data_IF_194427450970
#
_entry.id   IF_194427450970
#
_cell.length_a   1.000
_cell.length_b   1.000
_cell.length_c   1.000
_cell.angle_alpha   90.00
_cell.angle_beta   90.00
_cell.angle_gamma   90.00
#
_symmetry.space_group_name_H-M   'P 1'
#
loop_
_entity.id
_entity.type
_entity.pdbx_description
1 polymer ?
#
# COMPACT_ATOMS: atom_id res chain seq x y z
N UNK A 1 -1.32 23.13 -3.97
CA UNK A 1 -0.76 21.60 -3.82
C UNK A 1 0.69 21.75 -3.39
N UNK A 2 1.27 22.55 -3.26
CA UNK A 2 2.62 23.05 -3.14
C UNK A 2 3.51 23.65 -1.25
N UNK A 3 2.74 24.50 -0.93
CA UNK A 3 3.97 25.09 -0.15
C UNK A 3 4.37 24.60 0.61
N UNK A 4 3.91 23.85 1.42
CA UNK A 4 4.82 22.65 2.42
C UNK A 4 5.72 21.24 1.74
N UNK A 5 5.17 20.72 1.11
CA UNK A 5 5.75 19.60 0.39
C UNK A 5 6.87 20.05 -0.37
N UNK A 6 6.51 21.58 -1.39
CA UNK A 6 7.92 22.01 -1.98
C UNK A 6 9.00 22.62 -1.03
N UNK A 7 8.18 23.06 0.56
CA UNK A 7 9.44 23.73 1.36
C UNK A 7 10.34 22.34 1.35
N UNK A 8 9.77 21.18 1.70
CA UNK A 8 10.71 20.36 1.59
C UNK A 8 11.81 19.55 0.78
N UNK A 9 10.97 19.58 0.10
CA UNK A 9 11.68 19.32 -1.65
C UNK A 9 13.07 20.42 -2.02
N UNK A 10 12.61 21.41 -1.61
CA UNK A 10 13.88 22.98 -2.25
C UNK A 10 14.56 22.98 -0.82
N UNK A 11 14.07 23.24 0.65
CA UNK A 11 15.59 22.74 1.32
C UNK A 11 16.42 21.48 1.23
N UNK A 12 16.06 20.15 0.72
CA UNK A 12 16.64 19.47 0.91
C UNK A 12 17.54 19.78 -0.33
N UNK A 13 17.10 20.02 -1.92
CA UNK A 13 18.22 20.17 -3.31
C UNK A 13 18.63 21.53 -2.70
N UNK A 14 18.63 22.55 -2.00
CA UNK A 14 19.80 23.61 -1.36
C UNK A 14 20.48 22.49 -0.66
N UNK A 15 20.65 22.28 0.12
CA UNK A 15 21.05 21.78 1.57
C UNK A 15 22.82 21.09 1.18
N UNK A 16 24.00 21.91 1.30
CA UNK A 16 25.44 21.37 0.67
C UNK A 16 24.96 19.94 1.22
N UNK A 17 25.98 19.34 0.05
CA UNK A 17 26.21 17.62 0.30
C UNK A 17 27.07 17.71 1.37
N UNK A 18 27.36 18.57 2.54
CA UNK A 18 28.16 17.73 3.54
C UNK A 18 27.79 16.08 4.28
N UNK A 19 29.18 15.72 3.98
CA UNK A 19 28.59 14.16 4.78
C UNK A 19 28.80 14.55 6.19
N UNK A 20 27.60 14.52 6.63
CA UNK A 20 27.38 13.95 8.24
C UNK A 20 27.68 12.88 8.53
N UNK A 21 28.83 12.79 9.49
CA UNK A 21 29.58 11.53 9.73
C UNK A 21 28.43 10.84 11.16
N UNK A 22 27.16 10.46 10.40
CA UNK A 22 26.44 9.55 11.72
C UNK A 22 26.86 8.54 11.51
N UNK A 23 26.57 8.52 12.77
CA UNK A 23 27.49 6.68 13.83
C UNK A 23 26.21 6.40 14.25
N UNK A 24 25.08 6.40 13.26
CA UNK A 24 24.01 5.52 13.23
C UNK A 24 23.85 4.67 11.55
N UNK A 25 24.12 3.65 11.44
CA UNK A 25 23.87 3.18 10.16
C UNK A 25 22.85 2.89 9.51
N UNK A 26 21.45 4.05 9.66
CA UNK A 26 20.43 3.71 8.70
C UNK A 26 21.13 3.41 7.62
N UNK A 27 20.14 2.92 6.66
CA UNK A 27 20.33 2.29 5.38
C UNK A 27 20.79 3.62 4.47
N UNK A 28 22.39 2.96 3.76
CA UNK A 28 22.25 4.11 2.56
C UNK A 28 22.17 3.86 1.69
N UNK A 29 21.13 3.77 1.08
CA UNK A 29 20.74 3.45 -0.33
C UNK A 29 21.69 3.39 -1.47
N UNK A 30 21.95 2.16 -2.26
CA UNK A 30 22.95 1.80 -3.26
C UNK A 30 22.02 1.04 -4.30
N UNK A 31 22.78 1.20 -6.02
CA UNK A 31 22.43 0.25 -6.96
C UNK A 31 21.84 1.16 -8.06
N UNK A 32 21.10 0.84 -9.19
CA UNK A 32 20.81 1.47 -10.46
C UNK A 32 19.73 2.03 -10.36
N UNK A 33 18.42 1.30 -9.04
CA UNK A 33 17.05 1.85 -9.08
C UNK A 33 17.07 3.23 -8.82
N UNK A 34 18.10 3.69 -7.92
CA UNK A 34 17.68 5.18 -7.78
C UNK A 34 18.61 6.14 -9.08
N UNK A 35 18.11 7.36 -9.40
CA UNK A 35 18.33 8.33 -9.79
C UNK A 35 19.80 8.78 -9.42
N UNK A 36 19.41 9.13 -7.85
CA UNK A 36 20.50 9.63 -7.11
C UNK A 36 20.44 9.06 -6.02
N UNK A 37 20.68 8.23 -5.28
CA UNK A 37 20.63 7.72 -4.43
C UNK A 37 21.17 8.30 -3.07
N UNK A 38 22.09 9.53 -3.60
CA UNK A 38 22.10 10.07 -1.97
C UNK A 38 21.52 11.65 -1.80
N UNK A 39 20.91 11.91 -3.02
CA UNK A 39 19.61 12.72 -3.08
C UNK A 39 18.31 12.15 -1.92
N UNK A 40 17.79 10.60 -2.47
CA UNK A 40 17.18 9.93 -2.13
C UNK A 40 17.46 9.77 -0.48
N UNK A 41 17.93 9.14 -0.32
CA UNK A 41 18.24 9.05 1.63
C UNK A 41 18.51 10.43 2.14
N UNK A 42 19.26 11.66 2.02
CA UNK A 42 18.02 12.97 2.14
C UNK A 42 17.10 13.13 2.45
N UNK A 43 15.91 13.11 1.14
CA UNK A 43 15.11 13.52 1.40
C UNK A 43 14.16 12.73 2.30
N UNK A 44 14.17 11.00 2.45
CA UNK A 44 13.87 9.92 2.94
C UNK A 44 14.23 10.47 4.77
N UNK A 45 15.79 10.94 4.76
CA UNK A 45 15.84 11.38 6.29
C UNK A 45 14.87 12.38 6.61
N UNK A 46 14.80 13.24 6.08
CA UNK A 46 13.99 14.58 6.53
C UNK A 46 12.50 14.70 6.97
N UNK A 47 12.21 13.84 5.86
CA UNK A 47 10.62 13.00 5.49
C UNK A 47 10.50 12.71 6.72
N UNK A 48 11.41 11.56 7.34
CA UNK A 48 11.51 10.88 8.67
C UNK A 48 11.03 11.61 9.68
N UNK A 49 11.62 12.67 9.95
CA UNK A 49 12.17 13.77 11.00
C UNK A 49 10.93 14.68 10.91
N UNK A 50 10.76 15.50 9.92
CA UNK A 50 9.95 16.41 9.98
C UNK A 50 8.22 16.13 9.22
N UNK A 51 8.10 15.00 8.51
CA UNK A 51 6.93 14.86 8.26
C UNK A 51 5.58 14.69 8.42
N UNK A 52 4.31 15.26 8.98
CA UNK A 52 3.32 15.23 9.69
C UNK A 52 2.02 15.24 8.56
N UNK A 53 1.16 14.23 9.16
CA UNK A 53 -0.06 14.11 9.16
C UNK A 53 -1.05 14.05 9.86
N UNK A 54 -1.96 15.29 9.30
CA UNK A 54 -3.63 15.36 10.44
C UNK A 54 -4.05 14.33 10.07
N UNK A 55 -4.73 13.83 11.13
CA UNK A 55 -5.77 12.59 10.97
C UNK A 55 -7.26 13.45 11.10
N UNK A 56 -8.11 13.60 10.45
CA UNK A 56 -9.41 14.29 11.16
C UNK A 56 -10.32 13.41 12.33
N UNK A 57 -10.64 13.38 13.20
CA UNK A 57 -11.17 12.67 14.55
C UNK A 57 -12.42 12.75 14.27
N UNK A 58 -13.41 12.80 13.02
CA UNK A 58 -14.29 12.38 12.58
C UNK A 58 -14.98 11.13 13.13
N UNK A 59 -15.91 10.33 12.87
CA UNK A 59 -16.22 9.02 12.70
C UNK A 59 -15.75 8.15 13.48
N UNK A 60 -16.50 6.85 13.62
CA UNK A 60 -16.34 6.07 14.81
C UNK A 60 -16.33 4.81 13.95
N UNK A 61 -15.34 3.62 14.93
CA UNK A 61 -15.49 2.38 14.05
C UNK A 61 -16.81 1.64 14.69
N UNK A 62 -17.04 0.73 13.51
CA UNK A 62 -16.00 0.29 12.61
C UNK A 62 -15.24 0.61 11.59
N UNK A 63 -15.82 1.59 11.05
CA UNK A 63 -15.66 2.82 9.30
C UNK A 63 -14.64 2.95 9.68
N UNK A 64 -14.25 3.98 10.66
CA UNK A 64 -13.77 4.82 10.63
C UNK A 64 -12.78 4.49 11.98
N UNK A 65 -11.44 5.32 11.93
CA UNK A 65 -10.03 4.95 12.66
C UNK A 65 -9.88 3.22 12.94
N UNK A 66 -10.04 2.70 11.99
CA UNK A 66 -10.53 1.11 12.35
C UNK A 66 -10.20 0.57 10.80
N UNK A 67 -9.41 -0.97 11.02
CA UNK A 67 -9.43 -1.44 9.58
C UNK A 67 -9.18 -3.08 10.07
N UNK A 68 -9.28 -3.75 9.51
CA UNK A 68 -9.00 -4.97 9.52
C UNK A 68 -7.26 -5.93 9.64
N UNK A 69 -7.11 -6.39 10.19
CA UNK A 69 -5.59 -6.49 10.93
C UNK A 69 -5.38 -7.79 10.59
N UNK A 70 -6.14 -8.46 9.83
CA UNK A 70 -5.56 -9.93 9.50
C UNK A 70 -5.82 -10.25 7.95
N UNK A 71 -5.27 -11.32 7.05
CA UNK A 71 -5.53 -11.64 5.63
C UNK A 71 -5.30 -10.89 4.79
N UNK A 72 -6.08 -10.67 3.58
CA UNK A 72 -4.57 -10.03 2.46
C UNK A 72 -5.49 -8.54 2.81
N UNK A 73 -6.01 -7.91 3.51
CA UNK A 73 -6.38 -6.37 3.27
C UNK A 73 -5.99 -5.68 4.40
N UNK A 74 -4.90 -6.82 5.99
CA UNK A 74 -4.79 -6.08 6.36
C UNK A 74 -3.89 -5.43 6.39
N UNK A 75 -2.74 -4.61 5.98
CA UNK A 75 -2.22 -3.38 5.46
C UNK A 75 -2.76 -2.22 5.88
N UNK A 76 -4.23 -2.35 5.60
CA UNK A 76 -5.12 -1.50 5.60
C UNK A 76 -5.39 -0.53 6.72
N UNK A 77 -5.57 -1.94 7.68
CA UNK A 77 -5.76 -1.64 8.87
C UNK A 77 -4.14 -1.44 9.49
N UNK A 78 -3.39 -2.28 9.70
CA UNK A 78 -2.17 -1.65 9.83
C UNK A 78 -2.11 -0.13 9.86
N UNK A 79 -1.82 0.03 8.59
CA UNK A 79 -1.53 1.49 8.36
C UNK A 79 -2.84 2.61 9.10
N UNK A 80 -4.06 2.34 9.17
CA UNK A 80 -4.81 3.12 9.58
C UNK A 80 -4.18 3.30 11.11
N UNK A 81 -3.91 2.30 12.10
CA UNK A 81 -3.57 2.00 13.31
C UNK A 81 -2.20 2.57 13.92
N UNK A 82 -1.07 2.47 12.55
CA UNK A 82 0.08 2.28 12.95
C UNK A 82 0.15 4.59 12.84
N UNK A 83 -0.86 5.15 12.02
CA UNK A 83 -0.90 6.99 11.91
C UNK A 83 -0.92 7.13 13.43
N UNK A 84 -2.26 6.82 13.96
CA UNK A 84 -2.82 6.93 14.97
C UNK A 84 -2.00 7.15 16.31
N UNK A 85 -1.49 6.39 16.26
CA UNK A 85 0.21 6.12 16.76
C UNK A 85 1.44 6.57 16.52
N UNK A 86 1.88 6.99 15.58
CA UNK A 86 2.90 7.43 15.22
C UNK A 86 3.41 8.64 15.28
N UNK A 87 4.91 8.97 15.41
CA UNK A 87 5.20 10.38 15.06
C UNK A 87 4.53 11.21 14.07
N UNK A 88 4.64 10.51 13.10
CA UNK A 88 3.96 11.26 11.83
C UNK A 88 2.89 12.26 11.99
N UNK A 89 1.77 11.50 13.05
CA UNK A 89 0.49 12.25 13.06
C UNK A 89 0.77 13.91 13.99
N UNK A 90 0.02 14.70 13.65
CA UNK A 90 -0.19 16.08 14.35
C UNK A 90 -1.67 16.07 14.82
N UNK A 91 -1.90 16.74 15.95
CA UNK A 91 -2.79 17.51 16.07
C UNK A 91 -3.48 19.21 15.90
N UNK A 92 -2.03 19.44 15.66
CA UNK A 92 -2.13 20.84 14.97
C UNK A 92 -1.53 20.96 13.40
N UNK A 93 -2.75 21.08 12.77
CA UNK A 93 -2.96 21.38 11.27
C UNK A 93 -2.37 22.55 10.49
N UNK A 94 -1.78 23.38 11.59
CA UNK A 94 -0.99 24.50 11.17
C UNK A 94 0.81 23.53 10.29
N UNK A 95 1.09 22.62 11.03
CA UNK A 95 2.24 21.82 10.89
C UNK A 95 2.24 20.35 9.83
N UNK A 96 0.73 20.59 9.31
CA UNK A 96 0.72 19.39 8.46
C UNK A 96 1.05 19.29 7.38
N UNK A 97 1.19 18.40 6.88
CA UNK A 97 1.94 18.33 5.20
C UNK A 97 0.66 17.92 4.46
N UNK A 98 0.00 16.87 4.90
CA UNK A 98 -1.08 16.07 4.43
C UNK A 98 -2.36 15.53 5.39
N UNK A 99 -3.82 15.27 4.99
CA UNK A 99 -4.35 15.34 5.58
C UNK A 99 -5.19 13.95 5.49
N UNK A 100 -4.85 13.10 6.39
CA UNK A 100 -5.70 11.75 6.13
C UNK A 100 -7.61 11.70 6.45
N UNK A 101 -7.79 11.21 5.61
CA UNK A 101 -9.26 10.58 5.38
C UNK A 101 -9.07 9.27 6.35
N UNK A 102 -9.42 8.86 7.64
CA UNK A 102 -9.57 7.59 8.23
C UNK A 102 -10.47 6.82 7.97
N UNK A 103 -11.53 6.56 6.94
CA UNK A 103 -12.22 5.55 7.18
C UNK A 103 -11.58 4.63 5.94
N UNK A 104 -12.02 3.04 6.41
CA UNK A 104 -11.67 2.00 5.74
C UNK A 104 -12.91 1.56 4.45
N UNK A 105 -12.04 1.52 3.48
CA UNK A 105 -13.21 1.41 2.21
C UNK A 105 -13.42 -0.43 2.58
N UNK A 106 -12.58 -1.58 2.98
CA UNK A 106 -12.41 -2.42 3.90
C UNK A 106 -13.26 -2.70 4.73
N UNK A 107 -13.49 -1.87 5.71
CA UNK A 107 -14.85 -2.00 6.89
C UNK A 107 -16.29 -1.48 6.14
N UNK A 108 -16.25 -0.55 5.59
CA UNK A 108 -17.50 -0.19 4.18
C UNK A 108 -17.90 -1.29 3.98
N UNK A 109 -16.99 -1.97 3.34
CA UNK A 109 -17.45 -3.40 2.71
C UNK A 109 -17.93 -4.30 3.93
N UNK A 110 -17.38 -4.76 4.88
CA UNK A 110 -17.75 -5.98 5.93
C UNK A 110 -19.43 -5.24 6.67
N UNK A 111 -19.20 -4.07 6.50
CA UNK A 111 -20.16 -3.54 7.76
C UNK A 111 -21.59 -3.57 7.18
N UNK A 112 -21.47 -3.51 5.44
CA UNK A 112 -22.97 -3.11 4.43
C UNK A 112 -23.08 -4.42 4.66
N UNK A 113 -22.08 -6.02 4.52
CA UNK A 113 -22.31 -7.02 4.68
C UNK A 113 -23.25 -7.63 2.99
N UNK A 114 -22.57 -6.98 2.05
CA UNK A 114 -23.33 -7.06 0.29
C UNK A 114 -22.76 -8.15 -0.12
N UNK A 115 -23.44 -8.96 0.09
CA UNK A 115 -23.60 -9.87 -0.95
C UNK A 115 -23.94 -9.92 -2.64
N UNK A 116 -23.89 -8.95 -2.74
CA UNK A 116 -24.74 -8.29 -4.19
C UNK A 116 -23.15 -7.52 -4.11
N UNK A 117 -22.73 -7.48 -5.54
CA UNK A 117 -21.39 -6.85 -5.74
C UNK A 117 -21.61 -5.43 -6.51
N UNK A 118 -22.94 -5.28 -6.63
CA UNK A 118 -23.47 -4.03 -7.47
C UNK A 118 -23.85 -2.80 -6.40
N UNK A 119 -24.74 -3.30 -5.38
CA UNK A 119 -24.96 -1.61 -5.08
C UNK A 119 -23.93 -1.28 -4.58
N UNK A 120 -23.21 -0.65 -5.04
CA UNK A 120 -22.17 0.69 -4.51
C UNK A 120 -22.46 1.80 -3.85
N UNK A 121 -23.94 2.13 -3.64
CA UNK A 121 -24.85 3.53 -3.11
C UNK A 121 -24.23 3.50 -2.07
N UNK A 122 -24.58 2.72 -1.24
CA UNK A 122 -24.28 3.12 0.22
C UNK A 122 -22.37 3.35 0.74
N UNK A 123 -21.66 2.79 0.07
CA UNK A 123 -20.13 2.78 0.25
C UNK A 123 -20.37 4.27 -0.58
N UNK A 124 -20.91 5.02 -1.80
CA UNK A 124 -20.22 6.12 -2.29
C UNK A 124 -20.65 7.24 -1.07
N UNK A 125 -21.88 7.10 -0.80
CA UNK A 125 -22.60 7.92 0.71
C UNK A 125 -21.93 8.14 1.46
N UNK A 126 -21.63 6.89 2.49
CA UNK A 126 -20.25 7.20 3.25
C UNK A 126 -19.25 7.81 3.33
N UNK A 127 -18.71 7.64 2.15
CA UNK A 127 -17.50 8.47 1.81
C UNK A 127 -18.07 10.12 1.62
N UNK A 128 -18.95 10.40 0.74
CA UNK A 128 -19.34 11.49 0.71
C UNK A 128 -19.81 12.30 1.39
N UNK A 129 -20.40 11.79 2.84
CA UNK A 129 -21.24 12.14 3.58
C UNK A 129 -20.19 13.15 4.47
N UNK A 130 -18.93 11.52 4.64
CA UNK A 130 -17.68 11.99 5.49
C UNK A 130 -16.97 13.23 4.64
N UNK A 131 -16.31 13.64 3.37
CA UNK A 131 -15.66 14.35 2.96
C UNK A 131 -16.97 15.88 3.32
N UNK A 132 -18.47 15.84 2.67
CA UNK A 132 -18.88 16.80 3.11
C UNK A 132 -19.20 17.83 4.79
N UNK A 133 -18.87 16.33 5.36
CA UNK A 133 -18.78 16.90 6.95
C UNK A 133 -17.26 17.48 7.49
N UNK A 134 -16.17 17.10 6.46
CA UNK A 134 -15.16 17.28 7.13
C UNK A 134 -14.64 18.74 6.28
N UNK A 135 -15.06 18.94 5.05
CA UNK A 135 -15.49 20.10 4.26
C UNK A 135 -16.33 21.42 4.82
N UNK A 136 -17.16 21.03 5.66
CA UNK A 136 -18.53 22.06 6.57
C UNK A 136 -17.44 22.52 7.46
N UNK A 137 -16.82 21.85 8.34
CA UNK A 137 -16.55 21.72 9.83
C UNK A 137 -15.16 22.14 9.87
N UNK A 138 -14.33 21.79 8.83
CA UNK A 138 -12.68 22.20 8.46
C UNK A 138 -12.90 23.48 7.37
N UNK A 139 -11.87 24.33 7.37
CA UNK A 139 -11.46 24.87 6.22
C UNK A 139 -10.50 24.67 5.41
N UNK A 140 -9.97 23.23 6.21
CA UNK A 140 -8.60 22.63 5.49
C UNK A 140 -9.24 22.14 4.13
N UNK A 141 -10.13 21.05 3.73
CA UNK A 141 -10.47 20.39 2.77
C UNK A 141 -10.46 21.68 1.50
N UNK A 142 -11.19 22.52 1.90
CA UNK A 142 -12.23 23.73 1.05
C UNK A 142 -10.31 24.66 0.42
N UNK A 143 -9.38 24.39 1.28
CA UNK A 143 -8.34 25.15 0.50
C UNK A 143 -7.66 24.92 0.00
N UNK A 144 -7.53 23.51 -0.62
CA UNK A 144 -7.12 22.61 -1.97
C UNK A 144 -7.50 22.02 -2.71
N UNK A 145 -8.89 21.87 -1.90
CA UNK A 145 -9.91 21.45 -3.18
C UNK A 145 -9.93 19.57 -2.78
N UNK A 146 -9.20 19.60 -1.65
CA UNK A 146 -8.60 18.00 -1.73
C UNK A 146 -7.43 17.24 -1.85
N UNK A 147 -6.50 18.93 -2.35
CA UNK A 147 -5.30 18.73 -3.25
C UNK A 147 -4.35 17.82 -2.13
N UNK A 148 -4.20 18.48 -0.92
CA UNK A 148 -3.44 17.80 0.37
C UNK A 148 -3.68 16.65 0.95
N UNK A 149 -5.10 15.97 0.55
CA UNK A 149 -5.76 14.93 1.13
C UNK A 149 -5.18 13.87 0.77
N UNK A 150 -5.58 12.57 1.63
CA UNK A 150 -5.12 11.58 1.62
C UNK A 150 -6.50 10.41 1.36
N UNK A 151 -6.72 9.47 0.69
CA UNK A 151 -7.14 8.19 1.22
C UNK A 151 -6.59 7.20 1.21
N UNK A 152 -6.99 6.12 1.72
CA UNK A 152 -6.02 4.90 1.75
C UNK A 152 -7.38 3.55 1.30
N UNK A 153 -6.96 2.58 0.21
CA UNK A 153 -7.95 1.40 -0.19
C UNK A 153 -6.98 0.56 -0.58
N UNK A 154 -7.22 -0.61 0.04
CA UNK A 154 -6.30 -2.37 -0.39
C UNK A 154 -7.73 -3.00 -1.02
N UNK A 155 -8.92 -2.43 -0.93
CA UNK A 155 -10.29 -3.67 -1.45
C UNK A 155 -10.06 -3.16 -2.84
N UNK A 156 -10.58 -3.50 -3.98
CA UNK A 156 -10.71 -3.51 -5.26
C UNK A 156 -11.76 -2.09 -5.48
N UNK A 157 -12.30 -1.87 -4.11
CA UNK A 157 -13.74 -1.03 -4.44
C UNK A 157 -13.43 0.38 -4.13
N UNK A 158 -11.77 0.47 -3.94
CA UNK A 158 -10.97 1.76 -3.53
C UNK A 158 -11.25 2.64 -4.46
N UNK A 159 -11.04 2.84 -5.86
CA UNK A 159 -11.10 3.43 -6.80
C UNK A 159 -12.49 3.77 -7.39
N UNK A 160 -13.50 3.08 -6.97
CA UNK A 160 -14.98 3.62 -7.19
C UNK A 160 -15.56 4.33 -6.33
N UNK A 161 -14.85 4.25 -5.48
CA UNK A 161 -15.71 4.91 -4.16
C UNK A 161 -15.33 6.48 -4.11
N UNK A 162 -13.80 6.67 -4.67
CA UNK A 162 -13.65 8.04 -5.37
C UNK A 162 -13.91 8.51 -6.39
N UNK A 163 -14.12 8.03 -7.45
CA UNK A 163 -14.97 8.45 -8.78
C UNK A 163 -16.48 9.10 -8.45
N UNK A 164 -17.15 8.86 -7.31
CA UNK A 164 -18.19 9.81 -7.13
C UNK A 164 -18.21 10.91 -6.14
N UNK A 165 -16.72 11.39 -5.76
CA UNK A 165 -16.50 12.54 -5.50
C UNK A 165 -15.46 13.42 -5.91
N UNK A 166 -15.71 13.97 -7.06
CA UNK A 166 -15.12 14.46 -7.76
C UNK A 166 -13.62 14.95 -7.54
N UNK A 167 -14.04 15.71 -6.81
CA UNK A 167 -12.79 16.37 -5.90
C UNK A 167 -11.71 15.21 -5.11
N UNK A 168 -12.05 14.68 -4.86
CA UNK A 168 -11.64 12.99 -4.13
C UNK A 168 -10.71 12.63 -4.73
N UNK A 169 -11.54 12.12 -6.37
CA UNK A 169 -10.71 11.94 -7.41
C UNK A 169 -9.60 12.53 -8.26
N UNK A 170 -9.71 13.52 -8.54
CA UNK A 170 -8.96 14.40 -9.00
C UNK A 170 -8.17 14.88 -8.46
N UNK A 171 -7.92 15.61 -7.48
CA UNK A 171 -7.07 16.18 -6.77
C UNK A 171 -6.28 14.92 -5.32
N UNK A 172 -7.32 14.53 -4.47
CA UNK A 172 -6.66 13.99 -2.98
C UNK A 172 -5.85 13.14 -3.95
N UNK A 173 -4.78 12.50 -2.80
CA UNK A 173 -3.74 11.25 -3.14
C UNK A 173 -4.64 9.78 -2.72
N UNK A 174 -4.61 8.84 -3.33
CA UNK A 174 -4.96 7.56 -3.50
C UNK A 174 -3.74 6.47 -2.91
N UNK A 175 -3.77 6.85 -1.67
CA UNK A 175 -2.88 5.44 -1.42
C UNK A 175 -4.17 3.88 -2.15
N UNK A 176 -3.16 2.87 -3.26
CA UNK A 176 -3.71 1.71 -3.37
C UNK A 176 -3.50 1.01 -2.80
N UNK A 177 -3.32 -0.07 -2.97
CA UNK A 177 -2.89 -1.65 -2.52
C UNK A 177 -2.92 -1.98 -4.21
N UNK A 178 -4.09 -1.73 -5.09
CA UNK A 178 -4.17 -2.00 -6.55
C UNK A 178 -4.16 -0.62 -6.96
N UNK A 179 -2.67 -0.69 -8.01
CA UNK A 179 -1.85 0.31 -8.10
C UNK A 179 -2.10 0.03 -9.49
N UNK A 180 -3.52 -0.22 -10.60
CA UNK A 180 -3.92 -0.34 -11.76
C UNK A 180 -3.98 1.28 -12.53
N UNK A 181 -3.10 1.18 -13.11
CA UNK A 181 -3.60 2.60 -14.46
C UNK A 181 -4.31 2.38 -15.13
N UNK A 182 -5.26 1.50 -15.54
CA UNK A 182 -6.76 1.26 -16.35
C UNK A 182 -7.96 1.31 -15.59
N UNK A 183 -7.65 1.43 -14.13
CA UNK A 183 -8.96 1.89 -13.15
C UNK A 183 -8.54 2.82 -12.69
N UNK A 184 -7.63 3.55 -13.04
CA UNK A 184 -7.86 5.25 -12.63
C UNK A 184 -6.58 5.26 -11.21
N UNK A 185 -5.54 4.33 -11.14
CA UNK A 185 -4.32 4.80 -10.65
C UNK A 185 -3.51 6.03 -11.00
N UNK A 186 -3.18 6.79 -10.62
CA UNK A 186 -2.42 7.77 -11.30
C UNK A 186 -1.15 8.31 -10.57
N UNK A 187 0.14 7.17 -11.69
CA UNK A 187 1.56 7.27 -11.03
C UNK A 187 2.14 8.80 -10.53
N UNK A 188 1.15 9.52 -10.89
CA UNK A 188 2.06 11.19 -10.34
C UNK A 188 1.66 11.78 -9.26
N UNK A 189 0.48 11.06 -8.93
CA UNK A 189 -0.39 11.51 -7.39
C UNK A 189 -0.47 10.54 -6.61
N UNK A 190 -0.81 9.34 -6.99
CA UNK A 190 -1.24 8.32 -6.22
C UNK A 190 -0.10 7.45 -5.44
N UNK A 191 -0.07 6.71 -4.60
CA UNK A 191 0.98 5.88 -3.95
C UNK A 191 0.71 4.66 -3.73
N UNK A 192 1.57 3.56 -4.63
CA UNK A 192 1.01 2.15 -4.69
C UNK A 192 1.48 1.75 -2.51
N UNK A 193 0.62 1.12 -2.05
CA UNK A 193 0.94 0.52 -0.77
C UNK A 193 1.29 -0.70 -1.60
N UNK A 194 2.47 -2.08 -0.77
CA UNK A 194 2.33 -3.23 -1.23
C UNK A 194 1.23 -4.12 -0.34
N UNK A 195 0.43 -5.02 -1.11
CA UNK A 195 -0.60 -5.78 -0.44
C UNK A 195 0.12 -6.74 0.22
N UNK A 196 0.15 -7.22 1.68
CA UNK A 196 0.63 -7.86 2.15
C UNK A 196 -0.02 -9.46 3.56
N UNK A 197 0.11 -9.91 3.00
CA UNK A 197 -0.96 -11.37 3.21
C UNK A 197 -0.16 -11.57 4.75
N UNK A 198 -1.48 -11.58 5.74
CA UNK A 198 -1.04 -11.79 7.21
C UNK A 198 -2.21 -12.43 7.44
N UNK A 199 -1.61 -13.90 7.47
CA UNK A 199 -3.08 -14.39 7.64
C UNK A 199 -3.60 -14.84 9.29
N UNK A 200 -2.66 -14.50 10.09
CA UNK A 200 -2.73 -14.53 11.84
C UNK A 200 -2.88 -13.16 12.19
N UNK A 201 -2.66 -11.48 11.08
CA UNK A 201 -2.27 -10.44 11.64
C UNK A 201 -0.35 -10.03 12.03
N UNK A 202 0.26 -11.31 12.15
CA UNK A 202 1.93 -11.09 12.27
C UNK A 202 2.51 -11.88 11.24
N UNK A 203 3.50 -11.32 10.84
CA UNK A 203 5.28 -11.61 10.02
C UNK A 203 5.35 -12.57 10.54
N UNK A 204 4.98 -13.59 11.16
CA UNK A 204 5.39 -14.30 11.73
C UNK A 204 6.18 -15.84 10.84
N UNK A 205 6.86 -16.38 10.40
CA UNK A 205 7.46 -16.93 9.35
C UNK A 205 7.15 -16.22 8.22
N UNK A 206 7.14 -14.98 7.68
CA UNK A 206 7.36 -14.58 6.34
C UNK A 206 8.43 -14.36 5.53
N UNK A 207 9.21 -13.56 7.21
CA UNK A 207 10.34 -12.69 6.86
C UNK A 207 11.67 -14.06 7.08
N UNK A 208 12.86 -13.36 6.49
CA UNK A 208 13.91 -14.50 6.32
C UNK A 208 14.73 -15.93 5.40
N UNK A 209 15.33 -16.52 5.79
CA UNK A 209 15.63 -17.31 5.00
C UNK A 209 17.26 -17.10 4.13
N UNK A 210 17.53 -18.15 3.24
CA UNK A 210 18.88 -18.44 2.86
C UNK A 210 19.54 -16.95 1.99
N UNK A 211 20.27 -16.56 1.57
CA UNK A 211 20.44 -14.96 0.79
C UNK A 211 20.02 -15.80 -0.98
N UNK A 212 19.89 -14.93 -1.55
CA UNK A 212 19.75 -15.67 -2.97
C UNK A 212 20.17 -16.52 -3.91
N UNK A 213 21.59 -16.49 -3.23
CA UNK A 213 22.96 -17.17 -4.23
C UNK A 213 22.45 -18.77 -3.22
N UNK A 214 22.38 -18.66 -2.64
CA UNK A 214 22.33 -20.09 -1.56
C UNK A 214 21.01 -20.53 -1.81
N UNK A 215 19.66 -20.04 -2.48
CA UNK A 215 18.56 -20.76 -2.28
C UNK A 215 18.99 -21.82 -3.58
N UNK A 216 18.01 -23.07 -3.38
CA UNK A 216 18.09 -23.99 -4.35
C UNK A 216 17.08 -24.08 -5.49
N UNK A 217 15.99 -23.32 -5.31
CA UNK A 217 14.87 -23.57 -6.19
C UNK A 217 15.06 -22.05 -7.34
N UNK A 218 15.49 -22.44 -8.47
CA UNK A 218 15.54 -21.42 -9.99
C UNK A 218 14.09 -20.41 -9.79
N UNK A 219 12.96 -20.69 -9.93
CA UNK A 219 11.58 -20.28 -9.90
C UNK A 219 10.54 -21.17 -8.86
N UNK A 220 9.68 -20.10 -8.40
CA UNK A 220 8.78 -21.27 -7.40
C UNK A 220 7.62 -20.27 -8.23
N UNK A 221 6.40 -21.15 -8.39
CA UNK A 221 5.10 -20.51 -8.30
C UNK A 221 4.25 -21.69 -7.81
N UNK A 222 2.65 -20.92 -6.68
CA UNK A 222 1.89 -21.97 -6.34
C UNK A 222 0.34 -21.05 -6.13
N UNK A 223 -0.67 -21.47 -7.21
CA UNK A 223 -1.93 -20.80 -7.05
C UNK A 223 -2.50 -21.16 -7.98
N UNK A 224 -4.25 -21.14 -7.67
CA UNK A 224 -5.38 -21.54 -8.56
C UNK A 224 -5.48 -21.31 -9.93
N UNK A 225 -5.65 -22.71 -10.96
CA UNK A 225 -6.16 -22.55 -11.83
C UNK A 225 -7.38 -21.27 -12.37
N UNK A 226 -6.86 -20.22 -12.48
CA UNK A 226 -7.67 -18.65 -12.83
C UNK A 226 -7.21 -17.71 -13.81
N UNK A 227 -7.57 -17.08 -14.40
CA UNK A 227 -7.21 -16.04 -15.34
C UNK A 227 -6.56 -16.30 -16.36
N UNK A 228 -6.26 -15.86 -17.38
CA UNK A 228 -5.96 -16.16 -18.68
C UNK A 228 -4.25 -16.72 -18.60
N UNK A 229 -3.18 -15.98 -18.44
CA UNK A 229 -2.17 -16.57 -17.91
C UNK A 229 -1.58 -17.53 -17.43
N UNK A 230 -2.69 -17.82 -15.98
CA UNK A 230 -2.03 -19.17 -15.49
C UNK A 230 -2.40 -20.90 -16.09
N UNK A 231 -3.12 -20.72 -17.34
CA UNK A 231 -3.23 -21.67 -18.40
C UNK A 231 -2.19 -22.18 -18.98
N UNK A 232 -1.63 -21.28 -19.41
CA UNK A 232 -0.36 -20.92 -20.30
C UNK A 232 0.81 -21.50 -19.08
N UNK A 233 0.76 -20.43 -18.40
CA UNK A 233 2.00 -21.22 -17.34
C UNK A 233 2.06 -22.71 -16.86
N UNK A 234 1.15 -22.95 -16.15
CA UNK A 234 0.92 -24.23 -16.18
C UNK A 234 1.26 -25.50 -17.28
N UNK A 235 0.85 -25.23 -18.28
CA UNK A 235 0.96 -25.91 -19.59
C UNK A 235 2.15 -26.19 -20.26
N UNK A 236 3.23 -24.69 -19.79
CA UNK A 236 4.84 -24.71 -19.93
C UNK A 236 5.66 -25.57 -19.30
N UNK A 237 4.98 -25.42 -17.91
CA UNK A 237 6.13 -25.26 -16.42
C UNK A 237 6.05 -26.71 -15.78
N UNK A 238 4.27 -26.72 -15.31
CA UNK A 238 3.95 -27.90 -14.27
C UNK A 238 4.40 -28.87 -14.45
N UNK A 239 5.82 -29.65 -13.80
CA UNK A 239 5.77 -30.75 -13.34
C UNK A 239 6.49 -30.87 -14.67
N UNK A 240 7.44 -29.83 -15.12
CA UNK A 240 8.64 -30.55 -16.04
C UNK A 240 9.86 -29.91 -15.96
N UNK A 241 10.14 -29.17 -15.16
CA UNK A 241 11.51 -28.72 -14.50
C UNK A 241 11.88 -28.94 -13.07
N UNK A 242 12.86 -29.30 -12.99
CA UNK A 242 13.19 -29.15 -11.42
C UNK A 242 13.28 -27.73 -10.72
N UNK A 243 13.75 -27.08 -11.31
CA UNK A 243 14.38 -25.81 -11.16
C UNK A 243 13.58 -24.83 -11.02
N UNK A 244 12.74 -25.03 -11.85
CA UNK A 244 11.14 -24.29 -12.12
C UNK A 244 9.83 -25.23 -11.60
N UNK A 245 9.87 -24.72 -10.15
CA UNK A 245 8.49 -25.46 -9.54
C UNK A 245 7.00 -24.21 -9.85
N UNK A 246 6.46 -25.25 -10.59
CA UNK A 246 5.12 -24.29 -11.08
C UNK A 246 3.92 -25.55 -10.51
N UNK A 247 2.89 -25.05 -9.16
CA UNK A 247 2.19 -26.02 -8.76
C UNK A 247 0.34 -25.31 -8.72
N UNK A 248 -0.27 -25.90 -9.16
CA UNK A 248 -1.69 -25.58 -8.76
C UNK A 248 -1.62 -25.80 -7.36
N UNK A 249 -1.47 -26.56 -6.60
CA UNK A 249 -1.91 -26.50 -5.25
C UNK A 249 -0.71 -27.41 -4.69
N UNK A 250 -0.30 -26.87 -3.74
CA UNK A 250 1.15 -27.88 -2.77
C UNK A 250 0.69 -29.53 -2.37
N UNK A 251 1.20 -29.71 -2.47
CA UNK A 251 1.06 -31.21 -1.34
C UNK A 251 0.95 -30.75 -0.11
N UNK A 252 0.23 -31.78 0.76
CA UNK A 252 -0.04 -31.82 2.21
C UNK A 252 0.74 -31.73 3.11
N UNK A 253 1.44 -30.81 3.50
CA UNK A 253 2.51 -30.42 4.26
C UNK A 253 4.02 -29.99 3.95
N UNK A 254 3.89 -29.55 2.63
CA UNK A 254 4.50 -28.43 2.19
C UNK A 254 4.59 -26.88 2.46
N UNK A 255 4.91 -26.21 2.88
CA UNK A 255 4.73 -25.22 3.43
C UNK A 255 5.37 -23.87 2.15
N UNK A 256 4.28 -23.16 1.69
CA UNK A 256 3.87 -22.23 0.45
C UNK A 256 5.30 -21.60 0.79
N UNK A 257 5.53 -20.92 2.37
CA UNK A 257 6.62 -19.92 2.41
C UNK A 257 7.82 -20.53 2.46
N UNK A 258 7.91 -21.53 3.00
CA UNK A 258 9.19 -22.38 2.98
C UNK A 258 9.61 -22.58 1.42
N UNK A 259 8.77 -22.79 0.58
CA UNK A 259 9.25 -22.85 -0.96
C UNK A 259 9.21 -21.25 -1.53
N UNK A 260 8.81 -20.54 -1.40
CA UNK A 260 9.03 -19.32 -1.60
C UNK A 260 10.26 -19.07 -1.09
N UNK A 261 10.84 -19.06 0.06
CA UNK A 261 12.15 -18.94 0.65
C UNK A 261 12.91 -19.43 -0.10
N UNK A 262 13.38 -20.64 -0.50
CA UNK A 262 13.94 -21.24 -1.40
C UNK A 262 14.07 -21.01 -3.14
N UNK A 263 13.19 -20.13 -3.17
CA UNK A 263 13.19 -19.75 -4.32
C UNK A 263 14.15 -18.63 -4.97
N UNK A 264 14.79 -18.55 -6.02
CA UNK A 264 15.35 -17.04 -6.67
C UNK A 264 14.47 -16.33 -7.07
N UNK A 265 13.57 -16.55 -7.64
CA UNK A 265 12.65 -15.49 -8.61
C UNK A 265 11.06 -16.34 -8.34
N UNK A 266 10.45 -15.09 -8.26
CA UNK A 266 8.87 -15.69 -8.23
C UNK A 266 8.31 -14.82 -9.42
N UNK A 267 7.05 -16.04 -9.51
CA UNK A 267 6.25 -15.60 -10.62
C UNK A 267 4.55 -15.12 -10.18
N UNK A 268 4.17 -13.93 -10.42
CA UNK A 268 3.40 -13.38 -10.41
C UNK A 268 2.02 -13.17 -11.40
N UNK A 269 1.65 -14.13 -11.93
CA UNK A 269 1.13 -14.70 -13.04
C UNK A 269 -0.66 -14.11 -12.64
N UNK A 270 -0.94 -13.12 -13.19
CA UNK A 270 -2.82 -12.56 -12.84
C UNK A 270 -3.41 -12.88 -12.82
N UNK A 271 -4.44 -13.40 -12.30
CA UNK A 271 -5.45 -14.15 -11.33
C UNK A 271 -6.75 -13.24 -11.45
N UNK A 272 -7.72 -13.90 -10.64
CA UNK A 272 -9.33 -12.97 -10.58
C UNK A 272 -8.61 -11.58 -9.66
N UNK A 273 -7.96 -11.66 -8.78
CA UNK A 273 -7.84 -10.95 -7.75
C UNK A 273 -6.71 -9.47 -8.53
N UNK A 274 -6.72 -8.74 -7.99
CA UNK A 274 -6.50 -7.55 -8.53
C UNK A 274 -5.20 -6.79 -8.08
N UNK A 275 -4.73 -7.75 -6.75
CA UNK A 275 -3.33 -7.40 -6.14
C UNK A 275 -3.20 -8.98 -5.73
N UNK A 276 -1.73 -8.83 -5.46
CA UNK A 276 -1.52 -10.42 -5.37
C UNK A 276 0.33 -9.62 -4.10
N UNK A 277 -0.08 -10.91 -2.49
CA UNK A 277 1.24 -10.17 -1.89
C UNK A 277 2.32 -10.62 -2.03
N UNK A 278 2.18 -11.93 -3.32
CA UNK A 278 3.38 -12.63 -3.92
C UNK A 278 5.26 -11.99 -4.04
N UNK A 279 4.66 -10.73 -4.32
CA UNK A 279 6.18 -9.54 -5.04
C UNK A 279 6.37 -9.38 -3.60
N UNK A 280 5.55 -9.26 -2.66
CA UNK A 280 6.38 -9.11 -0.89
C UNK A 280 6.76 -10.29 -0.28
N UNK A 281 5.93 -11.53 -0.59
CA UNK A 281 6.50 -12.69 -0.56
C UNK A 281 7.92 -13.02 -0.58
N UNK A 282 8.17 -12.38 -1.98
CA UNK A 282 9.28 -13.07 -2.79
C UNK A 282 10.39 -12.21 -1.95
N UNK A 283 10.13 -10.98 -1.92
CA UNK A 283 11.57 -9.72 -1.04
C UNK A 283 11.77 -10.20 0.26
N UNK A 284 11.15 -10.86 1.38
CA UNK A 284 11.36 -11.18 2.65
C UNK A 284 11.77 -12.77 2.75
#
# INVERSE_FOLDING_TARGET
>A
MAANLEVITTRVLEAPCEKRNSNNAKYIPRGPTYWNAGVFHRIYMEMEENFKIFVYEEGEPPIFHYGPMMDIYAIEGHFIQNIEVSHFRTKDPNIAHVYFLPFSVTMINEVLNETDSHVWGPMKRIALDYVNLVAGKYPYWNRSRGGDHFMLACHDKGPEISFTIPDLHKYSIQVLCNANTSEGFNPTKDVSIPEIYLPFGKTDGMIGGAPSSQRSILVFFAGGLHGSIRPVLFKHWENKDRDVQVHQYLPKGVSYYGMIRKSKYCICASGFEVASPRMVEALY
#
